data_IF_415338982536
#
_entry.id   IF_415338982536
#
_cell.length_a   1.000
_cell.length_b   1.000
_cell.length_c   1.000
_cell.angle_alpha   90.00
_cell.angle_beta   90.00
_cell.angle_gamma   90.00
#
_symmetry.space_group_name_H-M   'P 1'
#
loop_
_entity.id
_entity.type
_entity.pdbx_description
1 polymer ?
#
# COMPACT_ATOMS: atom_id res chain seq x y z
N UNK A 1 4.41 4.43 -7.13
CA UNK A 1 3.05 4.57 -6.65
C UNK A 1 2.71 4.33 -5.32
N UNK A 2 2.78 2.89 -5.33
CA UNK A 2 2.20 2.18 -4.25
C UNK A 2 2.73 2.06 -3.08
N UNK A 3 4.44 2.01 -3.15
CA UNK A 3 5.16 2.21 -2.20
C UNK A 3 5.36 4.01 -1.62
N UNK A 4 4.98 4.64 -1.69
CA UNK A 4 4.82 6.23 -1.75
C UNK A 4 3.69 5.74 -0.79
N UNK A 5 2.41 5.14 -0.82
CA UNK A 5 1.16 5.41 0.04
C UNK A 5 1.57 4.24 0.75
N UNK A 6 1.94 3.15 0.96
CA UNK A 6 1.89 1.51 1.85
C UNK A 6 2.95 1.60 2.05
N UNK A 7 4.51 1.94 1.85
CA UNK A 7 5.83 1.45 2.14
C UNK A 7 6.36 0.68 1.14
N UNK A 8 7.22 0.02 1.30
CA UNK A 8 8.18 -0.38 0.06
C UNK A 8 7.92 -2.30 0.02
N UNK A 9 8.03 -2.14 -1.15
CA UNK A 9 7.81 -4.11 -1.66
C UNK A 9 8.15 -4.69 -0.71
N UNK A 10 7.70 -6.11 0.11
CA UNK A 10 8.83 -7.37 0.18
C UNK A 10 9.64 -7.78 -0.75
N UNK A 11 11.02 -7.79 -0.58
CA UNK A 11 12.01 -8.49 -1.15
C UNK A 11 11.72 -9.63 -1.55
N UNK A 12 10.87 -10.52 -1.24
CA UNK A 12 10.43 -12.08 -1.37
C UNK A 12 9.53 -11.95 -2.92
N UNK A 13 9.11 -10.93 -2.88
CA UNK A 13 8.01 -10.57 -4.19
C UNK A 13 9.27 -9.97 -5.51
N UNK A 14 9.31 -9.02 -5.41
CA UNK A 14 10.62 -8.57 -6.20
C UNK A 14 11.52 -9.18 -7.21
N UNK A 15 11.98 -10.21 -5.98
CA UNK A 15 12.55 -11.53 -6.55
C UNK A 15 11.61 -12.53 -7.11
N UNK A 16 10.46 -12.47 -7.04
CA UNK A 16 9.57 -13.63 -7.79
C UNK A 16 8.75 -13.43 -8.72
N UNK A 17 9.31 -11.91 -9.42
CA UNK A 17 8.49 -11.30 -10.56
C UNK A 17 8.68 -12.27 -11.78
N UNK A 18 6.86 -12.31 -12.59
CA UNK A 18 7.52 -12.79 -13.87
C UNK A 18 8.08 -12.35 -14.76
N UNK A 19 8.42 -12.88 -15.99
CA UNK A 19 9.28 -12.18 -17.06
C UNK A 19 8.41 -10.66 -17.98
N UNK A 20 7.27 -10.53 -17.77
CA UNK A 20 6.58 -9.23 -18.10
C UNK A 20 6.78 -8.10 -17.38
N UNK A 21 7.24 -8.44 -16.32
CA UNK A 21 7.18 -7.57 -14.55
C UNK A 21 8.57 -7.21 -14.39
N UNK A 22 9.82 -7.86 -15.05
CA UNK A 22 10.99 -7.58 -14.55
C UNK A 22 11.68 -6.20 -15.15
N UNK A 23 10.41 -5.79 -16.17
CA UNK A 23 10.86 -4.48 -16.06
C UNK A 23 10.73 -3.88 -15.46
N UNK A 24 9.66 -3.44 -14.32
CA UNK A 24 9.94 -2.28 -13.71
C UNK A 24 10.70 -2.95 -12.40
N UNK A 25 11.62 -3.52 -12.35
CA UNK A 25 12.19 -3.78 -11.18
C UNK A 25 13.77 -3.84 -11.33
N UNK A 26 14.95 -2.99 -11.04
CA UNK A 26 15.88 -3.12 -10.91
C UNK A 26 16.71 -3.50 -9.83
N UNK A 27 17.75 -4.22 -9.35
CA UNK A 27 18.80 -4.29 -8.32
C UNK A 27 17.76 -4.74 -7.26
N UNK A 28 16.67 -5.11 -7.35
CA UNK A 28 15.92 -5.46 -6.02
C UNK A 28 15.27 -4.40 -5.74
N UNK A 29 14.57 -3.61 -6.26
CA UNK A 29 14.01 -2.47 -5.35
C UNK A 29 13.18 -2.24 -7.02
N UNK A 30 12.28 -1.65 -7.11
CA UNK A 30 11.33 -0.86 -8.29
C UNK A 30 12.16 -0.27 -9.32
N UNK A 31 12.01 0.29 -10.21
CA UNK A 31 13.09 0.68 -11.26
C UNK A 31 12.30 2.34 -11.32
N UNK A 32 12.01 2.69 -10.42
CA UNK A 32 11.50 4.37 -10.13
C UNK A 32 12.44 4.81 -8.97
N UNK A 33 12.67 6.22 -9.05
CA UNK A 33 12.29 6.94 -10.18
C UNK A 33 12.63 6.68 -11.50
N UNK A 34 13.83 6.59 -11.50
CA UNK A 34 14.88 5.84 -12.99
C UNK A 34 14.00 5.95 -14.19
N UNK A 35 13.00 5.07 -13.98
CA UNK A 35 12.40 4.31 -14.75
C UNK A 35 10.88 4.92 -14.81
N UNK A 36 10.79 6.29 -14.45
CA UNK A 36 9.40 6.85 -14.82
C UNK A 36 9.41 7.22 -15.99
N UNK A 37 8.11 7.52 -16.59
CA UNK A 37 7.73 7.52 -17.93
C UNK A 37 8.10 9.26 -17.96
N UNK A 38 7.67 9.98 -17.11
CA UNK A 38 7.61 11.72 -17.18
C UNK A 38 7.81 12.20 -16.21
N UNK A 39 8.25 13.13 -16.13
CA UNK A 39 8.63 14.34 -14.83
C UNK A 39 7.21 14.65 -14.13
N UNK A 40 6.35 14.74 -14.70
CA UNK A 40 4.75 15.24 -14.18
C UNK A 40 4.49 13.41 -13.62
N UNK A 41 4.61 12.15 -14.19
CA UNK A 41 4.41 11.19 -13.13
C UNK A 41 5.44 11.52 -12.22
N UNK A 42 6.30 11.61 -12.26
CA UNK A 42 7.63 11.46 -10.84
C UNK A 42 6.41 12.71 -9.99
N UNK A 43 6.31 13.96 -10.27
CA UNK A 43 5.44 14.88 -9.68
C UNK A 43 4.20 14.42 -8.66
N UNK A 44 3.53 13.59 -9.66
CA UNK A 44 2.36 12.90 -9.27
C UNK A 44 2.35 12.33 -8.22
N UNK A 45 3.77 11.43 -8.34
CA UNK A 45 3.53 10.26 -7.21
C UNK A 45 3.89 10.97 -5.98
N UNK A 46 4.81 11.89 -6.05
CA UNK A 46 5.88 12.43 -5.10
C UNK A 46 4.74 13.10 -4.29
N UNK A 47 3.97 13.58 -4.42
CA UNK A 47 2.94 14.52 -3.71
C UNK A 47 1.57 13.65 -3.38
N UNK A 48 2.04 12.20 -3.48
CA UNK A 48 0.86 11.36 -2.76
C UNK A 48 1.45 11.41 -1.41
N UNK A 49 0.28 11.34 -0.07
CA UNK A 49 0.78 11.26 1.13
C UNK A 49 0.71 9.66 1.21
N UNK A 50 0.66 9.49 2.62
CA UNK A 50 0.93 7.85 2.95
C UNK A 50 -0.60 7.65 3.48
N UNK A 51 -1.03 6.41 3.45
CA UNK A 51 -1.74 5.84 4.08
C UNK A 51 -3.12 6.47 5.08
N UNK A 52 -1.86 6.66 5.58
CA UNK A 52 -2.36 6.70 7.50
C UNK A 52 -2.85 8.75 7.04
N UNK A 53 -2.02 9.30 6.60
CA UNK A 53 -2.63 10.69 6.65
C UNK A 53 -3.52 11.12 5.32
N UNK A 54 -3.92 9.98 4.36
CA UNK A 54 -5.47 10.34 3.76
C UNK A 54 -6.33 9.80 4.59
N UNK A 55 -6.09 9.08 5.40
CA UNK A 55 -7.44 8.77 5.96
C UNK A 55 -7.50 9.43 7.35
N UNK A 56 -7.11 10.01 7.99
CA UNK A 56 -6.85 11.20 9.48
C UNK A 56 -7.08 12.50 8.44
N UNK A 57 -7.24 13.00 7.49
CA UNK A 57 -7.57 13.77 7.12
C UNK A 57 -9.36 13.57 6.84
N UNK A 58 -9.72 12.50 6.60
CA UNK A 58 -11.45 12.38 6.49
C UNK A 58 -11.75 11.88 8.37
N UNK A 59 -10.96 10.97 8.92
CA UNK A 59 -11.83 10.40 10.20
C UNK A 59 -11.00 10.74 11.88
N UNK A 60 -11.85 11.74 12.56
CA UNK A 60 -11.03 11.79 13.69
C UNK A 60 -10.75 10.55 14.61
N UNK A 61 -11.84 10.01 15.47
CA UNK A 61 -12.04 8.71 16.38
C UNK A 61 -11.74 7.98 16.25
N UNK A 62 -12.08 7.45 15.23
CA UNK A 62 -11.99 5.47 14.96
C UNK A 62 -10.87 5.28 13.51
N UNK A 63 -9.98 6.76 13.25
CA UNK A 63 -8.92 6.60 12.12
C UNK A 63 -7.65 5.39 13.03
N UNK A 64 -7.48 5.07 14.00
CA UNK A 64 -6.11 4.17 14.45
C UNK A 64 -6.81 2.72 13.82
N UNK A 65 -8.15 2.50 14.48
CA UNK A 65 -9.18 1.01 13.56
C UNK A 65 -9.29 1.02 12.21
N UNK A 66 -9.61 2.02 11.75
CA UNK A 66 -9.73 2.24 9.93
C UNK A 66 -8.59 1.85 9.48
N UNK A 67 -7.53 2.63 9.57
CA UNK A 67 -6.19 2.66 9.23
C UNK A 67 -5.40 1.02 9.70
N UNK A 68 -5.65 0.28 10.29
CA UNK A 68 -4.89 -0.87 11.21
C UNK A 68 -5.95 -1.65 10.13
N UNK A 69 -7.42 -1.69 9.56
CA UNK A 69 -7.76 -2.32 8.80
C UNK A 69 -7.36 -2.37 7.78
N UNK A 70 -7.37 -0.92 7.34
CA UNK A 70 -7.47 -0.83 5.46
C UNK A 70 -5.65 -1.26 5.01
N UNK A 71 -5.34 -1.26 6.00
CA UNK A 71 -3.49 -1.59 6.12
C UNK A 71 -2.85 -3.30 5.93
N UNK A 72 -4.07 -3.84 6.91
CA UNK A 72 -4.53 -5.13 6.22
C UNK A 72 -4.53 -5.98 5.17
N UNK A 73 -5.94 -4.87 4.60
CA UNK A 73 -6.26 -5.29 3.24
C UNK A 73 -5.44 -5.19 2.37
N UNK A 74 -4.52 -4.19 2.07
CA UNK A 74 -3.62 -3.91 1.39
C UNK A 74 -2.60 -4.16 1.24
N UNK A 75 -2.44 -5.33 2.29
CA UNK A 75 -0.69 -5.82 2.84
C UNK A 75 -0.48 -6.65 1.35
N UNK A 76 1.04 -6.16 0.86
CA UNK A 76 1.56 -6.24 -0.67
C UNK A 76 1.15 -8.12 -0.73
N UNK A 77 1.97 -8.79 0.40
CA UNK A 77 1.57 -10.45 0.37
C UNK A 77 0.26 -10.88 0.51
N UNK A 78 -0.13 -11.68 -0.57
CA UNK A 78 -1.13 -12.29 -0.36
C UNK A 78 -1.98 -13.20 1.15
N UNK A 79 -0.38 -13.37 1.15
CA UNK A 79 -0.59 -15.13 2.39
C UNK A 79 -0.44 -13.70 3.99
N UNK A 80 -0.58 -12.48 3.92
CA UNK A 80 -0.39 -11.73 5.13
C UNK A 80 -1.72 -11.21 4.85
N UNK A 81 -2.68 -10.68 3.93
CA UNK A 81 -3.38 -10.07 3.87
C UNK A 81 -4.71 -10.23 4.31
N UNK A 82 -5.30 -9.50 4.83
CA UNK A 82 -6.75 -10.12 5.63
C UNK A 82 -8.13 -10.26 4.53
N UNK A 83 -8.63 -11.53 4.93
CA UNK A 83 -9.76 -11.57 4.08
C UNK A 83 -10.89 -10.43 4.43
N UNK A 84 -11.58 -10.55 3.91
CA UNK A 84 -12.91 -10.21 3.66
C UNK A 84 -13.58 -10.41 4.80
N UNK A 85 -14.03 -11.55 5.41
CA UNK A 85 -14.34 -12.62 6.57
C UNK A 85 -13.74 -11.62 7.70
N UNK A 86 -12.31 -11.81 7.83
CA UNK A 86 -11.43 -11.26 8.77
C UNK A 86 -11.60 -9.71 9.54
N UNK A 87 -11.85 -9.13 7.88
CA UNK A 87 -11.94 -7.66 8.09
C UNK A 87 -13.25 -7.01 8.56
N UNK A 88 -13.89 -8.04 8.53
CA UNK A 88 -15.93 -7.57 8.86
C UNK A 88 -16.06 -8.13 10.48
N UNK A 89 -14.98 -8.66 10.83
CA UNK A 89 -14.65 -8.98 12.48
C UNK A 89 -14.08 -7.98 13.13
N UNK A 90 -13.06 -7.01 12.39
CA UNK A 90 -12.28 -5.90 12.64
C UNK A 90 -12.70 -5.25 13.93
N UNK A 91 -12.39 -4.94 15.07
CA UNK A 91 -12.55 -4.13 16.14
C UNK A 91 -13.79 -2.49 15.49
N UNK A 92 -12.93 -2.05 14.39
CA UNK A 92 -13.46 -0.80 13.51
C UNK A 92 -14.94 -1.00 13.36
N UNK A 93 -15.41 -2.14 12.76
CA UNK A 93 -17.14 -2.77 13.10
C UNK A 93 -17.62 -3.26 14.40
N UNK A 94 -17.00 -3.02 15.07
CA UNK A 94 -17.39 -3.95 16.85
C UNK A 94 -18.06 -2.50 17.49
N UNK A 95 -17.46 -1.20 16.97
CA UNK A 95 -17.82 -0.31 18.11
C UNK A 95 -19.39 0.61 17.71
N UNK A 96 -19.94 -0.08 16.60
CA UNK A 96 -21.04 0.56 16.20
C UNK A 96 -22.03 -0.73 16.81
N UNK A 97 -22.22 -1.48 17.50
CA UNK A 97 -23.32 -2.13 18.23
C UNK A 97 -23.59 -1.55 19.41
#
# INVERSE_FOLDING_TARGET
MMERVLGPFPQQMLKKVDRHSEKYVRRGRLDWPDGATSRDSLKAVLKLPRLQNLIMQHVDHSAGELINMVQGLLRFDPSERITAREALRHPFFARRR
#
